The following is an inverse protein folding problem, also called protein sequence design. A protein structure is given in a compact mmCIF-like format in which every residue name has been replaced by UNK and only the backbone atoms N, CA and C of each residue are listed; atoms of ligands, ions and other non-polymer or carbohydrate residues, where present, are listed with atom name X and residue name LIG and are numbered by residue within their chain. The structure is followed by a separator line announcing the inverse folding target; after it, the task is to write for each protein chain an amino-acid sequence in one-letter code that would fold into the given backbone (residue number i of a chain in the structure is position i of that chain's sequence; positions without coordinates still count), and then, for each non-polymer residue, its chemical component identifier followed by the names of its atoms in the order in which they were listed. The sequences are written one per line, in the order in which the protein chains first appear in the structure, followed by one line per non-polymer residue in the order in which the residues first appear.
data_IF_806838174524
#
_entry.id   IF_806838174524
#
_cell.length_a   1.000
_cell.length_b   1.000
_cell.length_c   1.000
_cell.angle_alpha   90.00
_cell.angle_beta   90.00
_cell.angle_gamma   90.00
#
_symmetry.space_group_name_H-M   'P 1'
#
loop_
_entity.id
_entity.type
_entity.pdbx_description
1 polymer ?
#
# COMPACT_ATOMS: atom_id res chain seq x y z
N UNK A 1 -4.91 11.01 -31.46
CA UNK A 1 -5.06 10.91 -29.88
C UNK A 1 -4.87 9.43 -29.87
N UNK A 2 -3.78 9.04 -29.04
CA UNK A 2 -2.99 7.60 -28.89
C UNK A 2 -4.52 6.99 -27.69
N UNK A 3 -4.58 5.82 -28.21
CA UNK A 3 -5.29 5.03 -27.85
C UNK A 3 -4.25 4.11 -26.68
N UNK A 4 -4.49 3.80 -25.49
CA UNK A 4 -4.04 3.21 -24.33
C UNK A 4 -3.70 1.98 -25.00
N UNK A 5 -2.30 1.61 -25.39
CA UNK A 5 -1.69 0.37 -25.65
C UNK A 5 -2.50 -0.94 -24.88
N UNK A 6 -3.18 -1.98 -25.79
CA UNK A 6 -3.37 -2.81 -24.70
C UNK A 6 -2.77 -3.44 -23.90
N UNK A 7 -1.16 -3.34 -23.72
CA UNK A 7 -0.30 -3.52 -22.69
C UNK A 7 0.17 -2.48 -21.45
N UNK A 8 -0.99 -1.36 -21.72
CA UNK A 8 -0.89 -0.27 -20.83
C UNK A 8 -1.35 -0.52 -19.70
N UNK A 9 -0.72 -0.78 -17.96
CA UNK A 9 -1.25 -0.60 -17.06
C UNK A 9 -2.46 -0.21 -16.85
N UNK A 10 -3.52 -0.15 -15.86
CA UNK A 10 -4.55 0.61 -15.98
C UNK A 10 -3.90 1.52 -14.97
N UNK A 11 -5.17 3.27 -15.17
CA UNK A 11 -4.13 4.55 -14.61
C UNK A 11 -4.37 4.39 -12.86
N UNK A 12 -4.85 3.65 -12.41
CA UNK A 12 -5.19 2.81 -11.00
C UNK A 12 -3.81 1.97 -10.47
N UNK A 13 -3.40 1.00 -11.39
CA UNK A 13 -2.66 -0.11 -11.43
C UNK A 13 -0.94 0.68 -10.46
N UNK A 14 -0.99 0.52 -9.10
CA UNK A 14 0.46 0.65 -8.45
C UNK A 14 1.33 -0.47 -8.91
N UNK A 15 2.15 -0.57 -8.77
CA UNK A 15 3.36 -1.39 -8.59
C UNK A 15 3.42 -1.80 -7.23
N UNK A 16 3.21 -4.21 -7.67
CA UNK A 16 3.30 -4.74 -7.09
C UNK A 16 3.73 -4.95 -6.20
N UNK A 17 4.40 -5.17 -4.60
CA UNK A 17 5.42 -5.03 -3.84
C UNK A 17 6.53 -4.56 -3.66
N UNK A 18 5.94 -3.41 -3.49
CA UNK A 18 6.84 -1.51 -4.21
C UNK A 18 7.86 -1.58 -2.75
N UNK A 19 8.84 -1.40 -3.14
CA UNK A 19 9.99 -1.68 -2.29
C UNK A 19 9.98 -0.37 -1.43
N UNK A 20 9.28 -0.31 -0.17
CA UNK A 20 9.19 0.62 0.96
C UNK A 20 9.94 0.39 2.01
N UNK A 21 10.62 -1.11 2.30
CA UNK A 21 11.77 -1.22 2.54
C UNK A 21 12.95 -0.31 1.81
N UNK A 22 13.08 -0.40 1.45
CA UNK A 22 14.34 0.72 0.73
C UNK A 22 14.24 2.37 1.08
N UNK A 23 13.06 2.46 1.37
CA UNK A 23 12.98 3.88 1.50
C UNK A 23 13.21 3.90 3.19
N UNK A 24 12.58 3.15 3.78
CA UNK A 24 13.12 2.65 5.51
C UNK A 24 14.17 3.16 5.76
N UNK A 25 14.64 2.10 5.15
CA UNK A 25 16.34 1.65 5.29
C UNK A 25 17.12 3.30 5.09
N UNK A 26 16.50 3.83 4.05
CA UNK A 26 17.67 5.27 3.45
C UNK A 26 17.29 6.59 4.69
N UNK A 27 16.68 6.04 5.89
CA UNK A 27 15.99 6.90 6.97
C UNK A 27 16.66 6.11 8.16
N UNK A 28 17.61 5.25 8.23
CA UNK A 28 17.67 4.19 9.36
C UNK A 28 16.68 3.82 10.15
N UNK A 29 15.56 3.68 9.90
CA UNK A 29 13.86 3.69 10.27
C UNK A 29 14.35 1.86 10.31
N UNK A 30 12.69 1.41 10.64
CA UNK A 30 12.81 0.05 10.75
C UNK A 30 11.22 -0.48 9.82
N UNK A 31 11.87 -0.97 9.10
CA UNK A 31 10.81 -1.58 7.89
C UNK A 31 9.92 -2.67 8.75
N UNK A 32 8.60 -2.81 8.30
CA UNK A 32 7.75 -4.21 9.27
C UNK A 32 6.83 -4.57 7.67
N UNK A 33 6.56 -5.75 7.31
CA UNK A 33 5.58 -6.52 6.20
C UNK A 33 4.91 -7.11 6.47
N UNK A 34 3.59 -7.12 6.93
CA UNK A 34 2.16 -7.99 7.28
C UNK A 34 1.46 -8.21 6.47
N UNK A 35 1.15 -9.67 6.81
CA UNK A 35 -0.05 -10.31 5.77
C UNK A 35 -1.27 -10.26 6.94
N UNK A 36 -1.46 -9.77 8.09
CA UNK A 36 -2.42 -10.42 8.73
C UNK A 36 -2.95 -9.51 9.69
N UNK A 37 -3.97 -9.60 10.01
CA UNK A 37 -4.72 -8.48 11.18
C UNK A 37 -3.50 -8.38 12.49
N UNK A 38 -3.86 -9.86 13.06
CA UNK A 38 -2.58 -10.04 13.81
C UNK A 38 -1.39 -9.29 14.14
N UNK A 39 -0.58 -9.86 13.17
CA UNK A 39 0.53 -9.31 12.96
C UNK A 39 0.50 -7.95 12.80
N UNK A 40 -0.47 -7.01 11.97
CA UNK A 40 -0.81 -5.47 12.43
C UNK A 40 -0.54 -5.29 13.81
N UNK A 41 -1.42 -5.72 14.58
CA UNK A 41 -1.74 -5.40 15.90
C UNK A 41 -0.26 -5.43 16.85
N UNK A 42 0.32 -6.43 16.54
CA UNK A 42 1.23 -6.88 17.23
C UNK A 42 2.60 -5.45 16.55
N UNK A 43 2.95 -5.63 15.09
CA UNK A 43 3.78 -4.37 15.07
C UNK A 43 3.13 -2.86 15.02
N UNK A 44 2.10 -2.73 15.31
CA UNK A 44 2.02 -1.16 16.03
C UNK A 44 2.12 -0.91 17.33
N UNK A 45 1.81 -2.24 18.05
CA UNK A 45 1.93 -2.00 19.56
C UNK A 45 3.83 -1.92 20.06
N UNK A 46 4.12 -2.27 18.90
CA UNK A 46 5.67 -2.28 18.61
C UNK A 46 6.32 -1.37 18.35
N UNK A 47 6.16 -0.58 17.01
CA UNK A 47 6.46 0.58 16.27
C UNK A 47 6.19 1.55 17.77
N UNK A 48 4.79 1.91 18.01
CA UNK A 48 4.82 2.44 19.31
C UNK A 48 5.75 3.20 20.55
N UNK A 49 5.79 1.84 21.04
CA UNK A 49 6.84 1.24 22.46
C UNK A 49 8.16 1.36 22.01
N UNK A 50 8.37 1.34 20.79
CA UNK A 50 9.84 1.34 20.29
C UNK A 50 10.94 3.18 20.17
N UNK A 51 9.37 4.14 19.71
CA UNK A 51 9.70 5.53 19.32
C UNK A 51 10.84 5.61 18.48
N UNK A 52 10.69 4.97 17.15
CA UNK A 52 11.89 4.59 16.59
C UNK A 52 11.10 5.08 14.98
N UNK A 53 11.12 5.54 14.15
CA UNK A 53 10.95 6.02 12.69
C UNK A 53 11.17 4.36 12.61
N UNK A 54 9.45 4.69 11.51
CA UNK A 54 8.93 2.77 10.97
C UNK A 54 8.21 2.45 9.68
N UNK A 55 8.53 1.96 8.90
CA UNK A 55 7.00 1.75 7.76
C UNK A 55 6.67 0.59 8.24
N UNK A 56 5.21 0.51 7.69
CA UNK A 56 4.88 -0.96 8.11
C UNK A 56 4.29 -0.89 6.72
N UNK A 57 3.80 -2.17 5.78
CA UNK A 57 4.01 -2.62 4.82
C UNK A 57 2.81 -3.60 5.12
N UNK A 58 1.27 -2.92 4.78
CA UNK A 58 0.30 -3.88 4.85
C UNK A 58 0.19 -4.33 3.53
N UNK A 59 0.05 -5.60 3.29
CA UNK A 59 -0.65 -6.50 2.14
C UNK A 59 -2.11 -6.30 2.37
N UNK A 60 -2.60 -5.99 1.60
CA UNK A 60 -3.98 -5.79 1.41
C UNK A 60 -4.36 -6.59 0.26
N UNK A 61 -5.97 -6.87 -0.19
CA UNK A 61 -6.61 -7.77 -1.24
C UNK A 61 -6.69 -6.17 -2.54
N UNK A 62 -5.90 -6.39 -3.50
CA UNK A 62 -6.28 -5.16 -4.36
C UNK A 62 -7.56 -5.52 -4.58
N UNK A 63 -8.78 -6.33 -4.54
CA UNK A 63 -10.01 -6.09 -5.04
C UNK A 63 -11.04 -5.70 -4.37
N UNK A 64 -10.63 -5.39 -2.78
CA UNK A 64 -11.44 -5.07 -1.68
C UNK A 64 -12.04 -3.56 -1.82
N UNK A 65 -11.25 -2.58 -2.63
CA UNK A 65 -11.79 -1.12 -2.50
C UNK A 65 -12.64 -1.21 -3.41
N UNK A 66 -13.54 -0.07 -3.05
CA UNK A 66 -14.54 0.60 -4.52
C UNK A 66 -14.16 2.11 -5.03
N UNK A 67 -14.16 2.25 -6.11
CA UNK A 67 -13.64 3.91 -6.48
C UNK A 67 -14.89 4.54 -5.89
N UNK A 68 -14.22 5.80 -5.07
CA UNK A 68 -15.64 6.78 -5.10
C UNK A 68 -15.95 7.31 -5.75
N UNK A 69 -15.71 6.93 -7.00
CA UNK A 69 -16.62 7.84 -8.17
C UNK A 69 -17.91 7.20 -8.32
N UNK A 70 -19.24 7.61 -7.85
CA UNK A 70 -20.24 7.08 -7.94
C UNK A 70 -21.00 8.28 -8.89
N UNK A 71 -20.31 7.70 -10.03
CA UNK A 71 -21.09 8.58 -11.06
C UNK A 71 -21.94 7.53 -12.23
N UNK A 72 -22.84 7.46 -11.33
CA UNK A 72 -24.11 6.16 -12.12
C UNK A 72 -24.86 6.90 -12.32
N UNK A 73 -25.20 8.74 -12.28
CA UNK A 73 -26.44 9.03 -12.60
C UNK A 73 -25.94 10.13 -13.46
N UNK A 74 -25.88 10.28 -14.99
CA UNK A 74 -26.00 11.23 -16.13
C UNK A 74 -28.01 11.07 -15.70
N UNK A 75 -28.70 11.92 -15.91
CA UNK A 75 -29.67 12.19 -16.04
C UNK A 75 -29.53 12.64 -18.02
#
# INVERSE_FOLDING_TARGET
MNEPHKDDPAPTFFVPKAGYHALIEAFGGKDYFVGTPDELKYVLSESFSTQKLAVINVIVDPYIGSESGRLQHKN
#
